data_IF_287925181172
#
_entry.id   IF_287925181172
#
_cell.length_a   1.000
_cell.length_b   1.000
_cell.length_c   1.000
_cell.angle_alpha   90.00
_cell.angle_beta   90.00
_cell.angle_gamma   90.00
#
_symmetry.space_group_name_H-M   'P 1'
#
loop_
_entity.id
_entity.type
_entity.pdbx_description
1 polymer ?
#
# COMPACT_ATOMS: atom_id res chain seq x y z
N UNK A 1 -34.17 -68.01 30.34
CA UNK A 1 -35.54 -68.36 29.09
C UNK A 1 -34.89 -69.89 29.09
N UNK A 2 -35.12 -71.10 29.63
CA UNK A 2 -35.10 -72.21 28.96
C UNK A 2 -36.53 -72.48 28.26
N UNK A 3 -36.11 -72.94 27.24
CA UNK A 3 -37.06 -73.44 26.24
C UNK A 3 -36.28 -75.25 26.03
N UNK A 4 -36.92 -75.97 26.91
CA UNK A 4 -37.15 -77.38 26.23
C UNK A 4 -37.43 -77.44 24.93
N UNK A 5 -37.33 -78.66 24.38
CA UNK A 5 -37.80 -79.29 23.62
C UNK A 5 -37.50 -80.94 23.66
N UNK A 6 -38.04 -81.34 25.18
CA UNK A 6 -38.42 -83.46 24.21
C UNK A 6 -39.43 -83.59 23.49
N UNK A 7 -39.37 -83.83 22.35
CA UNK A 7 -39.75 -84.95 21.55
C UNK A 7 -39.41 -86.37 20.88
N UNK A 8 -39.02 -87.04 21.69
CA UNK A 8 -39.34 -88.70 21.27
C UNK A 8 -38.92 -88.87 19.50
N UNK A 9 -37.90 -89.78 19.11
CA UNK A 9 -37.67 -90.89 18.61
C UNK A 9 -36.54 -91.29 18.49
N UNK A 10 -36.16 -92.11 19.43
CA UNK A 10 -34.66 -92.82 18.94
C UNK A 10 -35.88 -94.73 18.47
N UNK A 11 -36.04 -94.21 17.60
CA UNK A 11 -35.88 -95.85 16.70
C UNK A 11 -34.44 -95.85 16.66
N UNK A 12 -34.36 -96.63 17.36
CA UNK A 12 -33.13 -97.76 17.23
C UNK A 12 -34.01 -98.81 15.70
N UNK A 13 -33.48 -98.78 14.90
CA UNK A 13 -33.55 -99.44 14.26
C UNK A 13 -32.96 -101.02 14.45
N UNK A 14 -33.06 -101.62 14.79
CA UNK A 14 -32.95 -102.73 15.19
C UNK A 14 -33.92 -103.69 14.76
N UNK A 15 -33.90 -103.24 12.49
CA UNK A 15 -34.11 -104.05 11.98
C UNK A 15 -33.61 -104.80 10.87
N UNK A 16 -33.17 -105.81 10.72
CA UNK A 16 -32.27 -106.12 10.04
C UNK A 16 -30.85 -106.91 10.36
N UNK A 17 -30.77 -107.42 11.81
CA UNK A 17 -29.79 -108.60 11.76
C UNK A 17 -30.40 -110.37 12.04
N UNK A 18 -31.41 -110.19 11.48
CA UNK A 18 -32.29 -111.35 11.50
C UNK A 18 -31.24 -111.90 10.17
N UNK A 19 -29.94 -112.29 10.09
CA UNK A 19 -29.34 -112.99 8.61
C UNK A 19 -29.76 -114.29 8.69
N UNK A 20 -31.13 -115.27 9.03
CA UNK A 20 -31.55 -116.17 8.40
C UNK A 20 -30.94 -116.93 7.15
N UNK A 21 -29.95 -117.80 7.61
CA UNK A 21 -29.02 -118.24 6.43
C UNK A 21 -29.94 -118.40 5.59
N UNK A 22 -29.73 -118.16 4.15
CA UNK A 22 -30.42 -118.84 2.96
C UNK A 22 -29.86 -119.77 2.35
N UNK A 23 -30.00 -121.02 3.32
CA UNK A 23 -29.66 -122.52 2.52
C UNK A 23 -28.49 -123.06 3.37
N UNK A 24 -28.32 -124.00 2.85
CA UNK A 24 -27.13 -124.66 4.25
C UNK A 24 -25.89 -124.32 3.41
N UNK A 25 -25.08 -124.03 4.23
CA UNK A 25 -23.50 -124.36 4.24
C UNK A 25 -22.99 -124.03 3.21
N UNK A 26 -21.32 -123.46 2.88
CA UNK A 26 -21.16 -123.88 1.58
C UNK A 26 -20.16 -125.43 1.72
N UNK A 27 -19.63 -125.96 2.59
CA UNK A 27 -19.13 -127.11 2.70
C UNK A 27 -20.19 -128.23 2.86
N UNK A 28 -21.30 -128.24 3.38
CA UNK A 28 -22.65 -128.91 3.35
C UNK A 28 -23.25 -128.97 1.87
N UNK A 29 -23.14 -127.88 1.00
CA UNK A 29 -23.55 -127.81 -0.69
C UNK A 29 -22.66 -128.63 -0.91
N UNK A 30 -20.98 -128.65 -1.34
CA UNK A 30 -19.63 -129.18 -1.59
C UNK A 30 -20.28 -130.50 -1.17
N UNK A 31 -20.91 -131.01 0.17
CA UNK A 31 -20.47 -132.46 0.19
C UNK A 31 -21.91 -133.11 -0.37
N UNK A 32 -23.07 -132.56 -0.82
CA UNK A 32 -24.48 -132.89 -1.24
C UNK A 32 -24.17 -132.86 -2.85
N UNK A 33 -23.07 -132.00 -3.12
CA UNK A 33 -22.72 -132.35 -4.54
C UNK A 33 -21.34 -132.89 -5.10
N UNK A 34 -20.60 -133.56 -3.82
CA UNK A 34 -20.02 -134.76 -4.28
C UNK A 34 -20.28 -135.63 -5.19
N UNK A 35 -19.03 -136.29 -5.68
CA UNK A 35 -18.93 -137.41 -6.98
C UNK A 35 -19.60 -138.83 -6.17
N UNK A 36 -20.33 -139.04 -6.91
CA UNK A 36 -21.38 -140.12 -6.04
C UNK A 36 -22.71 -140.12 -5.49
N UNK A 37 -22.81 -138.90 -5.04
CA UNK A 37 -24.16 -138.38 -4.28
C UNK A 37 -25.20 -137.59 -5.61
N UNK A 38 -26.36 -137.90 -4.92
CA UNK A 38 -27.30 -137.32 -5.95
C UNK A 38 -28.64 -136.03 -4.89
N UNK A 39 -27.96 -135.15 -5.82
CA UNK A 39 -28.28 -133.38 -5.22
C UNK A 39 -30.32 -133.71 -5.10
N UNK A 40 -30.57 -132.82 -4.30
CA UNK A 40 -32.35 -132.91 -4.61
C UNK A 40 -32.60 -131.68 -4.90
N UNK A 41 -33.66 -131.61 -5.63
CA UNK A 41 -34.41 -130.42 -5.83
C UNK A 41 -34.20 -128.87 -4.51
N UNK A 42 -34.09 -129.32 -3.72
CA UNK A 42 -33.97 -128.22 -2.99
C UNK A 42 -32.51 -127.81 -2.75
N UNK A 43 -31.68 -128.75 -2.78
CA UNK A 43 -30.22 -128.74 -3.02
C UNK A 43 -30.00 -127.61 -4.43
N UNK A 44 -30.49 -127.73 -5.15
CA UNK A 44 -30.97 -126.81 -6.65
C UNK A 44 -31.25 -125.16 -6.39
N UNK A 45 -32.48 -125.40 -5.81
CA UNK A 45 -33.45 -124.32 -5.49
C UNK A 45 -32.25 -123.49 -4.38
N UNK A 46 -31.40 -124.38 -3.39
CA UNK A 46 -30.49 -123.23 -2.43
C UNK A 46 -29.30 -122.63 -2.98
N UNK A 47 -28.73 -123.89 -4.06
CA UNK A 47 -27.82 -123.19 -4.94
C UNK A 47 -28.20 -121.85 -5.89
N UNK A 48 -29.56 -122.38 -6.65
CA UNK A 48 -29.49 -121.02 -7.08
C UNK A 48 -29.95 -119.72 -6.59
N UNK A 49 -30.68 -119.82 -5.21
CA UNK A 49 -30.90 -119.37 -4.56
C UNK A 49 -29.29 -118.12 -4.12
N UNK A 50 -28.55 -118.98 -3.49
CA UNK A 50 -27.42 -118.22 -3.36
C UNK A 50 -26.55 -117.42 -4.54
N UNK A 51 -26.64 -118.14 -5.59
CA UNK A 51 -25.98 -117.85 -6.77
C UNK A 51 -26.46 -116.01 -7.10
N UNK A 52 -27.96 -116.21 -6.87
CA UNK A 52 -28.30 -114.89 -7.42
C UNK A 52 -28.45 -114.07 -6.44
N UNK A 53 -28.24 -114.39 -4.91
CA UNK A 53 -27.70 -113.69 -3.76
C UNK A 53 -26.52 -112.94 -4.35
N UNK A 54 -25.29 -113.69 -4.55
CA UNK A 54 -24.06 -113.60 -5.15
C UNK A 54 -23.90 -112.31 -6.33
N UNK A 55 -25.31 -112.90 -7.14
CA UNK A 55 -25.28 -112.32 -8.38
C UNK A 55 -25.33 -110.55 -7.94
N UNK A 56 -26.38 -110.62 -7.34
CA UNK A 56 -27.14 -109.11 -6.89
C UNK A 56 -25.86 -108.37 -5.92
N UNK A 57 -25.30 -109.11 -5.17
CA UNK A 57 -24.44 -108.58 -4.06
C UNK A 57 -23.46 -107.59 -4.57
N UNK A 58 -23.19 -108.47 -6.14
CA UNK A 58 -21.67 -107.75 -6.86
C UNK A 58 -22.69 -106.59 -7.76
N UNK A 59 -23.84 -106.54 -7.47
CA UNK A 59 -24.57 -105.09 -8.46
C UNK A 59 -25.12 -105.68 -10.04
N UNK A 60 -25.12 -107.16 -10.04
CA UNK A 60 -25.40 -107.77 -11.81
C UNK A 60 -26.83 -107.43 -11.89
N UNK A 61 -27.59 -107.83 -13.55
CA UNK A 61 -28.62 -107.96 -13.60
C UNK A 61 -28.38 -109.70 -13.90
N UNK A 62 -29.33 -110.56 -14.22
CA UNK A 62 -29.62 -111.66 -14.67
C UNK A 62 -28.52 -112.18 -16.17
N UNK A 63 -27.81 -112.78 -16.34
CA UNK A 63 -26.80 -112.94 -17.47
C UNK A 63 -25.74 -112.07 -17.45
N UNK A 64 -25.30 -111.07 -16.54
CA UNK A 64 -24.30 -110.63 -16.52
C UNK A 64 -23.16 -110.69 -16.32
N UNK A 65 -21.88 -110.97 -16.40
CA UNK A 65 -20.09 -111.39 -15.84
C UNK A 65 -19.57 -109.95 -15.10
N UNK A 66 -19.25 -110.45 -14.15
CA UNK A 66 -17.75 -109.52 -13.75
C UNK A 66 -19.04 -108.51 -12.95
N UNK A 67 -18.19 -107.71 -12.08
CA UNK A 67 -19.66 -106.58 -11.05
C UNK A 67 -19.60 -105.66 -11.42
N UNK A 68 -20.80 -105.19 -11.27
CA UNK A 68 -22.06 -104.05 -11.88
C UNK A 68 -20.57 -102.94 -11.98
N UNK A 69 -21.71 -101.89 -12.85
CA UNK A 69 -20.82 -100.63 -13.68
C UNK A 69 -20.07 -100.21 -12.25
N UNK A 70 -20.39 -99.90 -10.83
CA UNK A 70 -19.77 -99.08 -9.81
C UNK A 70 -18.70 -100.08 -9.15
N UNK A 71 -18.70 -100.89 -9.22
CA UNK A 71 -17.89 -102.00 -8.53
C UNK A 71 -16.42 -103.09 -9.73
N UNK A 72 -15.76 -103.03 -8.91
CA UNK A 72 -14.72 -103.90 -9.86
C UNK A 72 -13.69 -105.28 -8.76
N UNK A 73 -13.71 -105.97 -9.51
CA UNK A 73 -13.11 -106.94 -8.72
C UNK A 73 -11.18 -106.70 -9.13
N UNK A 74 -10.42 -106.49 -7.81
CA UNK A 74 -9.39 -106.23 -7.45
C UNK A 74 -8.31 -107.95 -7.99
N UNK A 75 -7.20 -107.61 -8.09
CA UNK A 75 -6.06 -109.00 -8.38
C UNK A 75 -5.93 -110.00 -7.47
N UNK A 76 -6.57 -109.56 -5.88
CA UNK A 76 -6.37 -110.16 -4.87
C UNK A 76 -7.98 -110.75 -5.15
N UNK A 77 -8.95 -110.95 -5.54
CA UNK A 77 -10.36 -111.65 -5.54
C UNK A 77 -11.42 -110.81 -5.42
N UNK A 78 -10.88 -109.16 -3.89
CA UNK A 78 -11.36 -108.76 -3.48
C UNK A 78 -13.04 -107.55 -4.02
N UNK A 79 -13.65 -107.52 -3.91
CA UNK A 79 -14.59 -106.83 -4.60
C UNK A 79 -14.39 -105.01 -4.02
N UNK A 80 -14.14 -104.45 -4.84
CA UNK A 80 -13.93 -103.21 -4.39
C UNK A 80 -14.88 -102.36 -5.51
N UNK A 81 -14.83 -100.70 -4.91
CA UNK A 81 -15.08 -99.86 -5.68
C UNK A 81 -15.15 -99.44 -6.84
N UNK A 82 -15.26 -99.18 -7.96
CA UNK A 82 -14.67 -99.09 -9.64
C UNK A 82 -14.60 -97.04 -9.38
N UNK A 83 -13.05 -97.17 -8.93
CA UNK A 83 -13.07 -95.55 -8.95
C UNK A 83 -12.27 -94.99 -10.00
N UNK A 84 -12.94 -93.90 -11.18
CA UNK A 84 -12.12 -93.60 -11.75
C UNK A 84 -11.07 -92.21 -11.65
N UNK A 85 -10.21 -91.90 -12.82
CA UNK A 85 -10.12 -90.37 -12.85
C UNK A 85 -10.72 -89.67 -13.33
N UNK A 86 -10.59 -87.74 -12.89
CA UNK A 86 -11.81 -87.29 -12.78
C UNK A 86 -11.10 -85.76 -13.62
N UNK A 87 -10.99 -85.65 -14.35
CA UNK A 87 -10.19 -84.50 -14.92
C UNK A 87 -10.73 -82.92 -15.20
N UNK A 88 -11.89 -82.97 -14.37
CA UNK A 88 -12.99 -82.00 -14.64
C UNK A 88 -12.91 -80.90 -13.12
N UNK A 89 -12.60 -79.41 -13.52
CA UNK A 89 -12.43 -78.74 -12.63
C UNK A 89 -14.08 -78.27 -11.70
N UNK A 90 -14.83 -78.50 -12.19
CA UNK A 90 -16.15 -78.36 -11.20
C UNK A 90 -16.73 -79.41 -10.51
N UNK A 91 -16.06 -80.40 -10.23
CA UNK A 91 -16.19 -81.53 -8.96
C UNK A 91 -14.78 -82.04 -8.78
N UNK A 92 -14.82 -82.26 -7.11
CA UNK A 92 -13.66 -82.84 -6.59
C UNK A 92 -13.87 -84.52 -6.73
N UNK A 93 -12.83 -85.46 -7.13
CA UNK A 93 -12.96 -86.87 -6.98
C UNK A 93 -13.13 -87.20 -5.72
N UNK A 94 -14.02 -87.82 -5.58
CA UNK A 94 -13.90 -88.83 -4.43
C UNK A 94 -13.05 -90.06 -4.46
N UNK A 95 -11.90 -89.77 -3.53
CA UNK A 95 -11.02 -91.02 -3.63
C UNK A 95 -11.04 -92.26 -2.64
N UNK A 96 -10.56 -93.28 -2.50
CA UNK A 96 -10.12 -94.07 -1.89
C UNK A 96 -8.86 -94.12 -0.87
N UNK A 97 -8.78 -93.91 0.25
CA UNK A 97 -7.45 -93.48 0.65
C UNK A 97 -7.49 -93.98 2.31
N UNK A 98 -5.78 -95.38 2.34
CA UNK A 98 -6.23 -95.71 3.64
C UNK A 98 -7.64 -96.07 3.97
N UNK A 99 -8.13 -97.36 2.49
CA UNK A 99 -9.30 -98.12 3.03
C UNK A 99 -10.73 -96.82 3.61
N UNK A 100 -10.57 -95.35 3.34
CA UNK A 100 -11.48 -94.42 3.73
C UNK A 100 -12.01 -93.71 2.22
N UNK A 101 -13.25 -93.87 2.17
CA UNK A 101 -13.56 -92.64 1.57
C UNK A 101 -13.84 -91.22 1.37
N UNK A 102 -12.81 -91.05 0.80
CA UNK A 102 -11.98 -89.49 0.97
C UNK A 102 -12.93 -88.57 0.01
N UNK A 103 -12.16 -87.03 0.22
CA UNK A 103 -12.25 -86.39 -1.18
C UNK A 103 -11.12 -85.48 -0.74
N UNK A 104 -10.34 -85.33 -1.61
CA UNK A 104 -9.18 -84.47 -2.14
C UNK A 104 -9.75 -82.71 -1.77
N UNK A 105 -9.43 -82.00 -0.88
CA UNK A 105 -9.65 -80.84 -0.36
C UNK A 105 -8.68 -79.64 -1.51
N UNK A 106 -8.20 -79.92 -2.15
CA UNK A 106 -7.10 -78.93 -2.67
C UNK A 106 -6.15 -78.14 -1.78
N UNK A 107 -6.23 -76.78 -2.08
CA UNK A 107 -5.38 -75.73 -1.46
C UNK A 107 -6.83 -74.80 -1.13
N UNK A 108 -7.03 -74.29 0.30
CA UNK A 108 -7.78 -73.38 0.67
C UNK A 108 -9.07 -74.03 1.55
N UNK A 109 -8.86 -75.43 1.38
CA UNK A 109 -10.28 -76.07 2.29
C UNK A 109 -8.99 -77.07 3.37
N UNK A 110 -9.26 -77.20 4.39
CA UNK A 110 -9.39 -78.12 5.27
C UNK A 110 -9.83 -78.47 6.26
N UNK A 111 -9.96 -79.88 6.55
CA UNK A 111 -10.45 -81.13 7.34
C UNK A 111 -10.42 -80.92 8.87
N UNK A 112 -11.28 -80.67 9.66
CA UNK A 112 -11.33 -80.57 10.84
C UNK A 112 -12.30 -81.44 11.42
N UNK A 113 -12.33 -81.91 12.91
CA UNK A 113 -13.09 -82.95 13.52
C UNK A 113 -14.53 -82.61 12.80
N UNK A 114 -15.38 -81.84 12.84
CA UNK A 114 -16.64 -81.57 12.52
C UNK A 114 -16.93 -81.05 10.87
N UNK A 115 -16.12 -81.49 9.89
CA UNK A 115 -15.90 -81.28 8.60
C UNK A 115 -14.74 -80.67 7.96
N UNK A 116 -15.30 -80.45 6.57
CA UNK A 116 -14.78 -79.98 5.59
C UNK A 116 -14.87 -78.07 5.93
N UNK A 117 -13.46 -77.21 5.94
CA UNK A 117 -13.66 -76.13 6.30
C UNK A 117 -12.97 -74.86 5.26
N UNK A 118 -13.15 -73.57 5.15
CA UNK A 118 -12.34 -73.17 4.47
C UNK A 118 -10.76 -72.78 5.24
N UNK A 119 -9.51 -72.97 4.64
CA UNK A 119 -8.78 -72.63 5.50
C UNK A 119 -8.28 -70.92 5.90
N UNK A 120 -8.28 -71.03 6.94
CA UNK A 120 -8.39 -69.23 7.38
C UNK A 120 -7.06 -68.87 6.96
N UNK A 121 -6.86 -67.78 6.44
CA UNK A 121 -5.77 -66.99 6.43
C UNK A 121 -5.50 -65.51 6.30
N UNK A 122 -4.59 -64.94 6.04
CA UNK A 122 -4.36 -63.34 6.91
C UNK A 122 -5.72 -62.85 6.01
N UNK A 123 -6.75 -61.66 6.60
CA UNK A 123 -7.69 -60.87 6.00
C UNK A 123 -9.05 -61.85 6.04
N UNK A 124 -8.80 -63.36 6.26
CA UNK A 124 -10.57 -64.41 6.50
C UNK A 124 -10.71 -64.03 7.78
N UNK A 125 -11.86 -64.26 7.88
CA UNK A 125 -12.14 -64.71 9.62
C UNK A 125 -13.18 -65.74 8.54
N UNK A 126 -13.35 -67.60 9.50
CA UNK A 126 -14.27 -68.50 9.20
C UNK A 126 -14.94 -68.61 10.73
N UNK A 127 -16.51 -68.47 10.49
CA UNK A 127 -17.03 -68.70 11.85
C UNK A 127 -17.64 -69.93 11.57
N UNK A 128 -18.71 -70.11 12.82
CA UNK A 128 -20.01 -70.99 12.53
C UNK A 128 -21.04 -71.40 11.36
N UNK A 129 -20.98 -70.14 11.03
CA UNK A 129 -21.82 -70.03 9.93
C UNK A 129 -22.22 -68.60 8.70
N UNK A 130 -20.72 -68.37 8.99
CA UNK A 130 -20.12 -68.25 7.89
C UNK A 130 -18.50 -67.41 7.65
N UNK A 131 -18.47 -67.16 6.36
CA UNK A 131 -16.79 -66.74 5.98
C UNK A 131 -16.66 -65.17 5.79
N UNK A 132 -15.86 -64.46 6.50
CA UNK A 132 -16.20 -63.12 6.32
C UNK A 132 -14.67 -62.33 6.00
N UNK A 133 -14.83 -61.09 5.67
CA UNK A 133 -13.57 -59.99 6.06
C UNK A 133 -12.89 -60.18 7.11
N UNK A 134 -11.84 -60.27 7.74
CA UNK A 134 -11.02 -59.67 9.14
C UNK A 134 -10.67 -58.69 8.79
N UNK A 135 -11.43 -57.39 8.95
CA UNK A 135 -11.28 -56.29 9.43
C UNK A 135 -10.30 -55.82 10.28
N UNK A 136 -9.04 -54.86 9.47
CA UNK A 136 -8.33 -54.36 10.12
C UNK A 136 -8.22 -52.95 10.36
N UNK A 137 -7.10 -52.03 11.04
CA UNK A 137 -7.41 -50.50 10.95
C UNK A 137 -7.87 -50.01 9.50
N UNK A 138 -8.02 -49.11 9.77
CA UNK A 138 -8.74 -48.65 8.59
C UNK A 138 -10.15 -49.20 7.33
N UNK A 139 -10.68 -50.06 7.82
CA UNK A 139 -11.48 -51.25 7.36
C UNK A 139 -12.88 -51.43 7.91
N UNK A 140 -14.13 -50.73 7.66
CA UNK A 140 -15.62 -51.57 7.93
C UNK A 140 -15.78 -52.40 7.31
N UNK A 141 -16.45 -53.68 8.08
CA UNK A 141 -17.16 -54.69 7.20
C UNK A 141 -18.12 -54.54 8.26
N UNK A 142 -18.98 -54.59 7.75
CA UNK A 142 -20.80 -54.77 8.03
C UNK A 142 -21.83 -55.30 7.12
N UNK A 143 -23.04 -54.64 6.94
CA UNK A 143 -23.95 -55.62 6.57
C UNK A 143 -24.11 -55.01 4.90
N UNK A 144 -23.27 -53.83 4.62
CA UNK A 144 -23.25 -52.96 3.56
C UNK A 144 -21.83 -54.01 3.09
N UNK A 145 -21.45 -54.77 3.07
CA UNK A 145 -19.63 -54.71 2.72
C UNK A 145 -18.69 -54.20 3.33
N UNK A 146 -17.51 -54.26 2.51
CA UNK A 146 -16.24 -53.37 2.56
C UNK A 146 -16.34 -52.23 2.65
N UNK A 147 -16.16 -51.31 3.47
CA UNK A 147 -15.87 -49.58 3.15
C UNK A 147 -14.34 -49.44 3.77
N UNK A 148 -13.87 -48.19 3.77
CA UNK A 148 -12.67 -47.38 4.51
C UNK A 148 -13.69 -46.83 5.62
N UNK A 149 -12.84 -47.12 6.83
CA UNK A 149 -13.42 -45.99 8.14
C UNK A 149 -12.81 -44.77 7.76
N UNK A 150 -13.52 -44.03 8.30
CA UNK A 150 -13.16 -42.60 7.62
C UNK A 150 -13.19 -42.14 8.92
N UNK A 151 -12.57 -40.80 8.73
CA UNK A 151 -12.52 -39.81 10.38
C UNK A 151 -13.10 -38.53 9.87
N UNK A 152 -13.01 -37.41 10.60
CA UNK A 152 -13.64 -35.95 10.37
C UNK A 152 -12.23 -35.50 8.98
N UNK A 153 -12.66 -34.92 8.00
CA UNK A 153 -12.27 -33.91 6.72
C UNK A 153 -12.39 -35.14 5.01
N UNK A 154 -12.75 -36.51 5.72
CA UNK A 154 -12.66 -37.63 4.79
C UNK A 154 -14.17 -37.73 4.79
N UNK A 155 -14.77 -38.02 2.87
CA UNK A 155 -16.08 -38.24 2.52
C UNK A 155 -16.12 -39.68 1.92
N UNK A 156 -16.89 -40.85 2.19
CA UNK A 156 -17.03 -41.76 1.82
C UNK A 156 -18.20 -42.10 0.93
N UNK A 157 -18.66 -42.31 -0.16
CA UNK A 157 -19.95 -42.38 -0.80
C UNK A 157 -19.67 -43.37 -1.61
N UNK A 158 -21.13 -43.25 -2.68
CA UNK A 158 -21.43 -44.25 -3.70
C UNK A 158 -19.87 -43.79 -4.93
N UNK A 159 -19.37 -42.69 -4.64
CA UNK A 159 -19.17 -41.89 -5.78
C UNK A 159 -17.22 -42.31 -5.07
N UNK A 160 -17.23 -42.84 -4.21
CA UNK A 160 -15.85 -42.97 -3.75
C UNK A 160 -14.98 -42.28 -2.46
N UNK A 161 -14.47 -41.90 -2.39
CA UNK A 161 -13.40 -41.64 -1.65
C UNK A 161 -12.87 -40.28 -1.79
N UNK A 162 -13.41 -38.90 -1.27
CA UNK A 162 -13.29 -37.93 -1.06
C UNK A 162 -12.52 -37.11 0.03
N UNK A 163 -12.17 -35.74 0.14
CA UNK A 163 -12.14 -34.90 1.43
C UNK A 163 -12.99 -33.92 1.64
N UNK A 164 -13.46 -34.26 2.72
CA UNK A 164 -14.76 -33.39 3.07
C UNK A 164 -14.15 -32.01 3.57
N UNK A 165 -14.43 -30.95 2.81
CA UNK A 165 -14.30 -29.66 3.49
C UNK A 165 -15.43 -29.27 4.18
N UNK A 166 -15.15 -28.00 4.77
CA UNK A 166 -16.56 -27.62 6.04
C UNK A 166 -17.29 -26.67 4.56
N UNK A 167 -18.94 -26.64 5.15
CA UNK A 167 -18.98 -26.22 3.88
C UNK A 167 -19.46 -24.28 4.20
N UNK A 168 -18.91 -23.93 5.11
CA UNK A 168 -18.43 -22.34 5.58
C UNK A 168 -16.93 -21.91 5.23
N UNK A 169 -15.57 -22.74 5.63
CA UNK A 169 -14.61 -22.51 4.95
C UNK A 169 -14.41 -22.53 3.66
N UNK A 170 -14.79 -21.66 2.94
CA UNK A 170 -14.59 -21.74 1.84
C UNK A 170 -13.20 -21.80 0.80
N UNK A 171 -11.92 -22.14 1.44
CA UNK A 171 -10.42 -22.01 1.21
C UNK A 171 -9.77 -23.62 0.64
N UNK A 172 -10.98 -24.13 0.64
CA UNK A 172 -10.31 -25.64 -0.38
C UNK A 172 -11.64 -25.88 -1.51
N UNK A 173 -10.80 -26.32 -2.62
CA UNK A 173 -11.81 -26.66 -3.54
C UNK A 173 -11.89 -28.08 -3.48
N UNK A 174 -12.84 -29.25 -3.37
CA UNK A 174 -12.13 -30.22 -4.02
C UNK A 174 -13.44 -30.31 -5.54
N UNK A 175 -12.73 -30.61 -6.25
CA UNK A 175 -13.61 -30.48 -7.36
C UNK A 175 -13.23 -32.09 -8.33
N UNK A 176 -14.16 -32.95 -9.51
CA UNK A 176 -13.62 -34.00 -10.17
C UNK A 176 -12.32 -33.93 -10.89
N UNK A 177 -11.83 -33.03 -11.00
CA UNK A 177 -10.12 -32.53 -11.66
C UNK A 177 -9.43 -32.70 -10.55
N UNK A 178 -9.73 -32.27 -9.03
CA UNK A 178 -8.65 -32.69 -8.06
C UNK A 178 -8.69 -31.68 -6.86
N UNK A 179 -7.93 -31.29 -6.06
CA UNK A 179 -8.24 -30.31 -4.45
C UNK A 179 -7.42 -28.70 -5.13
N UNK A 180 -8.10 -27.94 -5.08
CA UNK A 180 -7.20 -26.68 -5.42
C UNK A 180 -7.85 -25.64 -3.74
N UNK A 181 -6.68 -24.51 -3.77
CA UNK A 181 -7.03 -23.41 -2.90
C UNK A 181 -8.21 -22.62 -3.31
N UNK A 182 -8.51 -21.85 -2.92
CA UNK A 182 -9.41 -20.55 -3.16
C UNK A 182 -8.75 -19.51 -3.19
N UNK A 183 -8.57 -19.29 -4.27
CA UNK A 183 -7.56 -17.68 -4.11
C UNK A 183 -8.52 -16.52 -3.94
N UNK A 184 -7.96 -15.74 -2.87
CA UNK A 184 -8.52 -14.55 -2.05
C UNK A 184 -7.72 -13.24 -2.74
N UNK A 185 -8.93 -12.31 -2.02
CA UNK A 185 -7.56 -10.90 -3.04
C UNK A 185 -6.24 -10.77 -2.20
N UNK A 186 -5.27 -10.32 -3.08
CA UNK A 186 -4.11 -10.03 -3.30
C UNK A 186 -3.12 -11.40 -3.60
N UNK A 187 -3.93 -12.75 -3.82
CA UNK A 187 -3.26 -13.85 -4.32
C UNK A 187 -3.24 -13.81 -5.95
N UNK A 188 -2.54 -15.02 -6.22
CA UNK A 188 -3.03 -15.33 -8.08
C UNK A 188 -2.11 -16.58 -8.25
N UNK A 189 -3.01 -17.35 -9.20
CA UNK A 189 -1.85 -18.68 -9.64
C UNK A 189 -1.10 -18.23 -10.39
N UNK A 190 0.00 -19.23 -10.24
CA UNK A 190 1.24 -19.46 -10.64
C UNK A 190 1.26 -20.89 -10.47
N UNK A 191 2.97 -21.17 -10.76
CA UNK A 191 3.44 -22.51 -10.28
C UNK A 191 3.66 -22.90 -8.74
N UNK A 192 2.92 -21.95 -7.95
CA UNK A 192 2.07 -21.99 -6.74
C UNK A 192 0.86 -20.93 -6.23
N UNK A 193 1.01 -20.40 -5.23
CA UNK A 193 0.29 -19.69 -4.82
C UNK A 193 1.06 -18.08 -4.83
N UNK A 194 0.67 -17.44 -5.62
CA UNK A 194 1.51 -15.94 -6.13
C UNK A 194 1.03 -15.07 -5.39
N UNK A 195 1.29 -13.68 -4.85
CA UNK A 195 1.36 -12.63 -4.35
C UNK A 195 0.74 -12.01 -5.83
N UNK A 196 -0.45 -11.36 -5.92
CA UNK A 196 -1.12 -10.68 -6.89
C UNK A 196 -0.74 -9.37 -6.44
N UNK A 197 0.62 -8.64 -7.56
CA UNK A 197 1.22 -7.31 -7.45
C UNK A 197 -0.42 -6.52 -7.94
N UNK A 198 0.07 -5.10 -7.39
CA UNK A 198 -0.23 -4.33 -7.62
C UNK A 198 0.58 -2.68 -7.46
N UNK A 199 -0.73 -2.05 -7.36
CA UNK A 199 -0.04 -0.45 -7.06
C UNK A 199 0.77 -0.58 -5.29
N UNK A 200 2.05 -0.61 -5.49
CA UNK A 200 3.70 -0.27 -4.72
C UNK A 200 4.07 -1.80 -4.07
N UNK A 201 3.46 -2.69 -4.72
CA UNK A 201 3.70 -4.06 -4.93
C UNK A 201 4.37 -4.74 -6.10
N UNK A 202 5.51 -4.83 -5.88
CA UNK A 202 6.52 -5.96 -7.04
C UNK A 202 6.97 -7.10 -7.06
N UNK A 203 6.50 -8.29 -7.86
CA UNK A 203 6.59 -9.64 -7.36
C UNK A 203 7.13 -10.11 -8.64
N UNK A 204 8.45 -10.88 -8.95
CA UNK A 204 9.34 -11.45 -9.83
C UNK A 204 10.37 -12.77 -9.00
N UNK A 205 10.79 -12.50 -10.01
CA UNK A 205 11.92 -14.66 -9.98
C UNK A 205 12.70 -14.15 -7.80
N UNK A 206 12.85 -12.90 -8.02
CA UNK A 206 13.61 -12.46 -6.31
C UNK A 206 12.50 -12.34 -5.01
N UNK A 207 11.25 -12.68 -5.85
CA UNK A 207 10.19 -12.16 -4.41
C UNK A 207 9.24 -10.76 -4.44
N UNK A 208 8.87 -10.68 -3.23
CA UNK A 208 8.05 -9.49 -3.12
C UNK A 208 8.58 -8.31 -3.02
N UNK A 209 8.74 -7.25 -3.83
CA UNK A 209 9.11 -5.86 -3.04
C UNK A 209 8.60 -4.77 -3.14
N UNK A 210 8.72 -3.63 -2.32
CA UNK A 210 7.95 -2.64 -2.78
C UNK A 210 8.20 -1.78 -4.17
N UNK A 211 6.80 -1.85 -4.92
CA UNK A 211 7.16 -1.20 -6.43
C UNK A 211 7.56 0.38 -6.20
N UNK A 212 8.25 1.03 -6.07
CA UNK A 212 9.08 2.57 -5.66
C UNK A 212 8.40 2.66 -6.81
N UNK A 213 8.01 4.25 -6.12
CA UNK A 213 7.14 5.43 -6.70
C UNK A 213 8.10 6.38 -6.59
N UNK A 214 7.89 8.02 -6.94
CA UNK A 214 8.32 9.23 -6.68
C UNK A 214 8.37 9.03 -5.29
N UNK A 215 9.89 9.60 -5.11
CA UNK A 215 10.00 10.07 -3.47
C UNK A 215 10.31 9.10 -2.70
N UNK A 216 10.52 7.83 -3.39
CA UNK A 216 10.92 6.40 -2.84
C UNK A 216 11.98 6.11 -3.13
N UNK A 217 13.21 5.02 -2.80
CA UNK A 217 14.22 4.71 -3.40
C UNK A 217 14.25 2.92 -2.40
N UNK A 218 14.35 2.15 -3.27
CA UNK A 218 13.74 0.62 -3.01
C UNK A 218 15.03 -0.18 -3.58
N UNK A 219 16.47 -0.61 -2.91
CA UNK A 219 17.82 -1.17 -2.98
C UNK A 219 17.80 -2.32 -1.96
N UNK A 220 18.94 -2.93 -2.05
CA UNK A 220 19.56 -3.90 -1.22
C UNK A 220 19.64 -3.29 0.44
N UNK A 221 19.61 -2.28 0.59
CA UNK A 221 19.22 -1.72 2.44
C UNK A 221 18.49 -1.62 2.24
N UNK A 222 17.20 -1.72 1.80
CA UNK A 222 15.33 -1.77 1.93
C UNK A 222 15.19 -0.65 1.39
N UNK A 223 14.07 0.12 1.82
CA UNK A 223 12.98 1.09 1.56
C UNK A 223 12.93 2.38 2.26
N UNK A 224 13.36 3.42 1.38
CA UNK A 224 14.00 4.71 2.13
C UNK A 224 13.51 5.98 0.70
N UNK A 225 13.55 7.26 1.82
CA UNK A 225 12.87 8.28 0.90
C UNK A 225 13.82 8.63 0.16
N UNK A 226 13.53 8.80 -1.71
CA UNK A 226 14.44 9.61 -2.26
C UNK A 226 14.30 11.05 -1.95
N UNK A 227 15.77 11.59 -1.79
CA UNK A 227 15.57 12.77 -1.18
C UNK A 227 16.37 13.66 -2.52
N UNK A 228 15.77 14.89 -2.53
CA UNK A 228 16.01 15.88 -3.12
C UNK A 228 17.23 16.94 -2.51
N UNK A 229 17.64 17.86 -2.99
CA UNK A 229 17.97 18.98 -2.41
C UNK A 229 18.42 18.89 -0.95
N UNK A 230 16.65 19.32 -0.56
CA UNK A 230 16.45 19.65 0.48
C UNK A 230 16.20 19.14 1.71
N UNK A 231 16.56 17.89 1.67
CA UNK A 231 15.96 16.92 2.84
C UNK A 231 17.49 16.10 2.72
N UNK A 232 17.70 16.14 4.26
CA UNK A 232 19.17 14.98 4.58
C UNK A 232 17.77 13.84 5.39
N UNK A 233 18.66 13.02 5.00
CA UNK A 233 18.05 11.25 5.50
C UNK A 233 19.91 10.79 6.35
N UNK A 234 19.78 10.74 7.62
CA UNK A 234 20.40 9.79 8.36
C UNK A 234 20.00 9.33 9.34
N UNK A 235 21.09 8.41 10.60
CA UNK A 235 20.33 7.60 11.08
C UNK A 235 19.42 8.16 12.17
N UNK A 236 19.58 9.49 12.61
CA UNK A 236 18.35 10.25 13.63
C UNK A 236 17.08 10.32 12.45
N UNK A 237 16.75 10.05 11.49
CA UNK A 237 16.18 10.08 10.60
C UNK A 237 15.63 10.91 9.56
N UNK A 238 15.05 11.77 9.30
CA UNK A 238 14.53 12.67 8.15
C UNK A 238 14.26 13.69 8.77
N UNK A 239 15.03 15.16 8.13
CA UNK A 239 15.29 16.49 8.26
C UNK A 239 15.24 17.10 7.22
N UNK A 240 15.38 18.54 7.56
CA UNK A 240 15.43 19.75 6.58
C UNK A 240 17.50 19.77 6.33
N UNK A 241 17.63 19.53 4.96
CA UNK A 241 19.10 20.22 4.66
C UNK A 241 19.44 21.66 4.62
N UNK A 242 19.57 22.62 5.89
CA UNK A 242 19.43 23.70 5.94
C UNK A 242 20.02 24.32 4.96
N UNK A 243 20.02 25.48 4.27
CA UNK A 243 20.57 26.30 3.22
C UNK A 243 21.14 27.58 4.72
N UNK A 244 21.42 28.29 3.39
CA UNK A 244 22.20 29.94 4.13
C UNK A 244 20.78 30.35 5.25
N UNK A 245 19.84 30.42 4.58
CA UNK A 245 18.66 31.72 5.04
C UNK A 245 17.93 30.23 5.85
N UNK A 246 18.29 28.83 6.16
CA UNK A 246 17.24 28.77 7.37
C UNK A 246 18.63 27.71 8.94
N UNK A 247 17.78 27.99 9.15
CA UNK A 247 18.05 27.23 10.64
C UNK A 247 17.21 25.93 10.99
N UNK A 248 18.20 24.90 11.10
CA UNK A 248 17.39 23.59 11.62
C UNK A 248 18.03 23.46 13.07
N UNK A 249 16.76 23.09 13.94
CA UNK A 249 17.40 22.85 15.38
C UNK A 249 17.03 22.31 15.90
N UNK A 250 16.71 21.50 17.42
CA UNK A 250 16.18 21.05 18.33
C UNK A 250 14.69 21.47 18.88
N UNK A 251 14.33 22.95 18.53
CA UNK A 251 13.02 23.20 18.06
C UNK A 251 12.71 23.41 16.70
N UNK A 252 12.80 23.13 15.67
CA UNK A 252 12.49 22.58 14.84
C UNK A 252 13.42 23.84 13.46
N UNK A 253 12.37 24.12 12.70
CA UNK A 253 12.60 25.29 11.06
C UNK A 253 12.81 26.14 11.59
N UNK A 254 13.42 27.45 11.27
CA UNK A 254 13.21 28.25 11.52
C UNK A 254 14.06 29.52 10.49
N UNK A 255 13.75 30.68 9.87
CA UNK A 255 15.24 31.58 9.29
C UNK A 255 15.64 31.80 9.91
N UNK A 256 17.02 31.97 8.93
CA UNK A 256 18.02 32.63 9.80
C UNK A 256 18.35 34.18 9.37
N UNK A 257 18.28 34.85 11.07
CA UNK A 257 17.66 36.24 10.34
C UNK A 257 19.59 36.78 9.84
N UNK A 258 19.35 37.56 9.12
CA UNK A 258 20.52 38.53 8.07
C UNK A 258 19.99 40.01 9.49
N UNK A 259 21.28 40.76 8.82
CA UNK A 259 21.27 42.05 8.86
C UNK A 259 20.15 42.96 8.99
N UNK A 260 19.83 44.16 9.56
CA UNK A 260 18.14 44.21 9.63
C UNK A 260 17.01 43.53 9.41
N UNK A 261 17.09 42.02 9.59
CA UNK A 261 16.00 41.25 10.11
C UNK A 261 15.59 41.11 11.75
N UNK A 262 14.69 41.12 11.77
CA UNK A 262 14.48 40.50 13.31
C UNK A 262 13.47 39.23 13.44
N UNK A 263 13.40 38.82 13.77
CA UNK A 263 12.47 37.41 13.85
C UNK A 263 11.85 37.13 15.22
N UNK A 264 10.80 37.23 15.79
CA UNK A 264 10.12 37.14 16.96
C UNK A 264 8.27 36.09 16.95
N UNK A 265 7.79 36.48 18.04
CA UNK A 265 6.74 35.73 18.02
C UNK A 265 5.43 35.97 16.85
N UNK A 266 6.07 37.13 16.72
CA UNK A 266 4.92 37.79 16.00
C UNK A 266 5.33 37.38 13.89
N UNK A 267 6.27 36.88 14.08
CA UNK A 267 6.63 36.52 12.21
C UNK A 267 8.19 37.37 12.43
N UNK A 268 8.62 37.49 11.07
CA UNK A 268 9.46 38.34 10.18
C UNK A 268 9.52 39.50 9.90
N UNK A 269 10.31 40.57 10.63
CA UNK A 269 10.06 41.81 10.46
C UNK A 269 11.62 42.39 10.44
N UNK A 270 11.56 43.87 9.96
CA UNK A 270 12.78 44.41 9.39
C UNK A 270 13.22 44.93 10.69
N UNK A 271 14.16 45.47 11.13
CA UNK A 271 14.97 45.89 12.66
C UNK A 271 15.24 47.42 11.99
N UNK A 272 14.30 48.36 12.62
CA UNK A 272 14.40 49.98 12.03
C UNK A 272 15.64 50.37 12.72
N UNK A 273 16.06 50.14 13.61
CA UNK A 273 17.19 50.25 14.49
C UNK A 273 18.72 49.78 13.75
N UNK A 274 18.95 48.84 13.01
CA UNK A 274 19.57 48.81 12.19
C UNK A 274 19.60 48.97 10.56
N UNK A 275 18.30 49.44 9.99
CA UNK A 275 17.99 49.85 8.63
C UNK A 275 17.95 51.03 8.91
N UNK A 276 17.80 51.86 9.69
CA UNK A 276 18.03 53.37 9.28
C UNK A 276 19.14 54.23 10.53
N UNK A 277 20.29 54.97 10.41
CA UNK A 277 21.23 55.30 11.23
C UNK A 277 20.84 56.48 11.93
N UNK A 278 21.20 56.74 12.89
CA UNK A 278 20.86 57.74 13.76
C UNK A 278 21.62 59.18 13.00
N UNK A 279 20.75 59.93 12.55
CA UNK A 279 21.31 61.04 11.79
C UNK A 279 20.62 61.43 10.40
N UNK A 280 19.75 60.46 9.82
CA UNK A 280 18.97 60.10 9.00
C UNK A 280 18.07 60.90 8.70
N UNK A 281 17.95 62.15 7.47
CA UNK A 281 16.79 62.86 7.62
C UNK A 281 15.37 62.99 6.35
N UNK A 282 14.21 62.33 7.00
CA UNK A 282 14.15 61.76 5.66
C UNK A 282 12.53 63.12 5.19
N UNK A 283 12.15 63.37 4.47
CA UNK A 283 10.85 64.01 4.17
C UNK A 283 9.85 63.17 4.50
N UNK A 284 9.03 64.35 4.92
CA UNK A 284 8.12 63.39 5.51
C UNK A 284 6.22 63.91 5.18
N UNK A 285 5.32 63.79 5.18
CA UNK A 285 3.87 64.15 5.01
C UNK A 285 2.87 63.86 5.86
N UNK A 286 3.21 63.24 7.22
CA UNK A 286 2.74 62.59 7.70
C UNK A 286 2.01 63.86 9.20
N UNK A 287 1.24 63.81 9.74
CA UNK A 287 0.70 64.44 11.25
C UNK A 287 1.09 64.35 12.06
N UNK A 288 1.62 63.18 12.52
CA UNK A 288 2.45 62.60 13.74
C UNK A 288 3.79 61.87 13.42
N UNK A 289 5.02 62.23 13.61
CA UNK A 289 6.23 62.03 13.74
C UNK A 289 6.21 60.45 14.29
N UNK A 290 6.71 59.51 13.66
CA UNK A 290 6.61 57.72 14.04
C UNK A 290 7.50 57.60 15.34
N UNK A 291 7.18 56.85 15.97
CA UNK A 291 8.26 56.47 16.84
C UNK A 291 9.99 56.02 16.30
N UNK A 292 10.71 56.57 17.22
CA UNK A 292 11.90 56.62 16.63
C UNK A 292 12.55 57.58 15.58
N UNK A 293 11.84 58.65 15.06
CA UNK A 293 12.07 59.47 14.38
C UNK A 293 11.96 61.24 15.63
N UNK A 294 12.51 62.41 15.21
CA UNK A 294 11.99 63.82 16.05
C UNK A 294 11.96 64.25 14.74
N UNK A 295 11.04 65.71 14.60
CA UNK A 295 11.23 66.49 13.91
C UNK A 295 12.10 67.43 13.46
N UNK A 296 12.79 67.86 12.77
CA UNK A 296 13.67 68.55 12.52
C UNK A 296 13.72 69.96 12.95
N UNK A 297 13.31 70.50 14.44
CA UNK A 297 12.96 72.02 14.89
C UNK A 297 14.10 72.45 15.52
N UNK A 298 15.41 71.92 15.54
CA UNK A 298 16.14 72.20 16.97
C UNK A 298 16.33 71.63 18.07
N UNK A 299 15.15 70.93 18.51
CA UNK A 299 15.36 70.10 19.57
C UNK A 299 16.01 68.57 19.19
N UNK A 300 15.87 67.93 20.43
CA UNK A 300 16.69 66.35 20.19
C UNK A 300 18.00 66.37 19.81
N UNK A 301 19.15 67.09 19.44
CA UNK A 301 19.82 66.83 18.83
C UNK A 301 19.22 66.72 17.30
N UNK A 302 18.22 67.71 16.82
CA UNK A 302 17.95 67.39 15.20
C UNK A 302 18.56 68.75 14.97
N UNK A 303 18.83 69.07 13.61
CA UNK A 303 18.67 70.76 13.00
C UNK A 303 17.13 70.86 13.20
N UNK A 304 17.49 72.52 12.96
CA UNK A 304 16.07 73.29 12.68
C UNK A 304 15.62 73.29 11.30
N UNK A 305 14.99 72.60 10.66
CA UNK A 305 15.00 73.00 8.95
C UNK A 305 13.92 73.71 8.66
N UNK A 306 12.81 74.05 9.88
CA UNK A 306 11.44 74.79 9.50
C UNK A 306 11.62 75.79 8.94
N UNK A 307 10.76 75.79 7.72
CA UNK A 307 10.67 76.94 6.26
C UNK A 307 12.33 77.14 5.90
N UNK A 308 13.32 75.96 5.89
CA UNK A 308 14.50 76.36 5.33
C UNK A 308 15.08 75.67 4.34
N UNK A 309 15.69 75.91 3.16
CA UNK A 309 16.24 75.03 1.77
C UNK A 309 17.26 74.62 2.41
N UNK A 310 17.00 72.73 2.09
CA UNK A 310 18.57 72.16 2.60
C UNK A 310 19.02 72.27 1.35
N UNK A 311 20.52 72.57 0.77
CA UNK A 311 21.71 72.39 0.53
C UNK A 311 22.62 71.39 0.53
N UNK A 312 22.87 70.61 -0.43
CA UNK A 312 24.05 69.45 -0.28
C UNK A 312 25.30 70.30 0.15
N UNK A 313 25.76 69.39 1.06
CA UNK A 313 27.28 69.97 1.61
C UNK A 313 28.55 69.35 0.43
N UNK A 314 29.49 70.49 0.18
CA UNK A 314 30.02 69.88 -0.53
C UNK A 314 31.33 68.85 -0.05
N UNK A 315 31.46 68.98 1.61
CA UNK A 315 32.11 67.56 2.04
C UNK A 315 31.42 67.10 3.10
N UNK A 316 31.66 66.47 4.12
CA UNK A 316 31.25 65.90 5.52
C UNK A 316 31.40 66.47 6.54
N UNK A 317 33.12 67.58 6.12
CA UNK A 317 32.85 68.35 7.70
C UNK A 317 31.85 69.73 7.12
N UNK A 318 31.34 69.74 6.17
CA UNK A 318 30.59 71.13 6.01
C UNK A 318 28.94 71.09 6.56
N UNK A 319 28.94 69.34 6.95
CA UNK A 319 27.34 69.29 7.57
C UNK A 319 27.12 70.04 8.68
N UNK A 320 25.59 70.40 8.80
CA UNK A 320 25.26 71.05 9.89
C UNK A 320 25.09 72.55 9.83
N UNK A 321 25.75 73.29 8.76
CA UNK A 321 26.23 74.24 8.18
C UNK A 321 24.74 74.98 8.22
N UNK A 322 24.54 76.31 8.78
CA UNK A 322 23.51 76.92 8.46
C UNK A 322 24.35 78.72 8.29
N UNK A 323 23.05 79.07 7.01
CA UNK A 323 22.84 80.78 7.00
C UNK A 323 21.68 80.58 8.57
N UNK A 324 21.74 82.24 8.84
CA UNK A 324 20.88 82.54 9.79
C UNK A 324 19.63 82.99 8.93
N UNK A 325 19.27 82.58 7.90
CA UNK A 325 17.65 82.90 6.65
C UNK A 325 17.03 81.81 6.95
N UNK A 326 15.87 82.25 7.15
CA UNK A 326 14.31 81.26 6.96
C UNK A 326 13.70 82.03 5.73
N UNK A 327 12.62 81.01 5.23
CA UNK A 327 11.04 81.57 5.06
C UNK A 327 10.46 82.17 6.15
N UNK A 328 9.42 83.38 5.65
CA UNK A 328 8.64 83.53 6.23
C UNK A 328 7.14 83.37 6.16
N UNK A 329 5.81 83.68 6.66
CA UNK A 329 4.11 83.44 6.06
C UNK A 329 4.29 82.37 6.17
N UNK A 330 2.60 82.19 6.15
CA UNK A 330 1.66 80.90 6.05
C UNK A 330 2.22 79.48 5.07
N UNK A 331 1.25 78.71 5.20
CA UNK A 331 1.86 77.20 4.57
C UNK A 331 1.28 77.63 2.91
N UNK A 332 1.19 78.33 2.37
CA UNK A 332 0.50 78.96 1.11
C UNK A 332 0.91 79.98 0.78
N UNK A 333 1.72 80.95 1.49
CA UNK A 333 2.32 82.62 1.30
C UNK A 333 3.60 82.46 1.71
N UNK A 334 4.45 81.17 1.57
CA UNK A 334 5.93 81.16 2.25
C UNK A 334 6.81 82.57 0.93
N UNK A 335 7.61 83.40 1.84
CA UNK A 335 8.30 84.24 0.93
C UNK A 335 9.54 84.81 1.68
N UNK A 336 10.48 84.62 0.90
CA UNK A 336 11.92 85.10 1.01
C UNK A 336 12.15 86.03 0.17
N UNK A 337 12.49 87.27 1.33
CA UNK A 337 12.22 88.57 0.49
C UNK A 337 13.89 88.88 0.72
N UNK A 338 14.64 89.37 -0.43
CA UNK A 338 16.06 89.99 -0.60
C UNK A 338 16.35 91.40 -0.39
N UNK A 339 16.41 92.23 -0.12
CA UNK A 339 17.00 93.54 -0.53
C UNK A 339 17.93 94.00 -1.00
N UNK A 340 18.12 94.35 -2.78
CA UNK A 340 18.88 94.60 -3.35
C UNK A 340 19.11 96.69 -3.35
N UNK A 341 20.58 97.20 -3.34
CA UNK A 341 20.52 98.71 -3.73
C UNK A 341 21.06 99.22 -4.80
N UNK A 342 20.01 99.76 -4.94
CA UNK A 342 20.55 100.44 -6.46
C UNK A 342 21.46 101.49 -6.85
N UNK A 343 22.04 100.93 -7.82
CA UNK A 343 23.48 101.75 -7.89
C UNK A 343 23.26 103.28 -8.66
N UNK A 344 23.95 103.78 -8.11
CA UNK A 344 23.44 105.38 -8.78
C UNK A 344 23.92 105.17 -10.39
N UNK A 345 23.12 105.43 -11.35
CA UNK A 345 23.41 106.06 -12.44
C UNK A 345 23.42 107.44 -12.61
N UNK A 346 24.67 108.14 -12.74
CA UNK A 346 24.75 109.63 -13.32
C UNK A 346 24.81 109.52 -14.27
N UNK A 347 23.17 110.51 -15.09
CA UNK A 347 23.61 111.24 -16.27
C UNK A 347 24.15 112.33 -16.06
N UNK A 348 25.14 112.33 -17.11
CA UNK A 348 25.91 113.87 -17.67
C UNK A 348 25.31 114.23 -19.49
N UNK A 349 24.50 115.20 -19.16
CA UNK A 349 24.50 115.76 -20.59
C UNK A 349 25.18 117.12 -20.52
N UNK A 350 25.94 116.68 -21.87
CA UNK A 350 27.28 117.75 -22.45
C UNK A 350 26.74 118.49 -23.80
N UNK A 351 26.42 119.60 -24.04
CA UNK A 351 25.68 120.50 -24.72
C UNK A 351 26.78 120.43 -25.21
N UNK A 352 27.34 120.42 -26.61
CA UNK A 352 28.34 120.96 -27.31
C UNK A 352 28.29 121.86 -28.31
N UNK A 353 28.33 123.48 -28.73
CA UNK A 353 28.63 124.44 -29.80
C UNK A 353 27.15 125.07 -29.85
N UNK A 354 26.83 126.06 -29.37
CA UNK A 354 25.10 126.80 -30.33
C UNK A 354 25.68 127.35 -31.19
N UNK A 355 25.57 127.32 -33.32
CA UNK A 355 26.39 127.94 -33.52
C UNK A 355 25.93 129.25 -33.54
N UNK A 356 26.27 130.48 -33.63
CA UNK A 356 25.61 131.78 -33.51
C UNK A 356 25.05 132.23 -35.23
N UNK A 357 23.37 132.30 -35.18
CA UNK A 357 22.97 132.73 -36.20
C UNK A 357 20.97 132.93 -35.17
N UNK A 358 20.59 133.64 -34.29
CA UNK A 358 19.67 134.30 -34.72
C UNK A 358 19.64 135.93 -33.63
N UNK A 359 19.09 136.89 -33.65
CA UNK A 359 19.30 138.04 -33.21
C UNK A 359 18.06 138.17 -32.54
N UNK A 360 18.26 138.94 -31.44
CA UNK A 360 17.36 138.54 -30.28
C UNK A 360 15.62 139.59 -30.68
N UNK A 361 14.78 139.16 -30.09
CA UNK A 361 13.79 139.85 -30.37
C UNK A 361 13.38 139.41 -28.83
N UNK A 362 12.83 141.07 -28.11
CA UNK A 362 12.53 140.73 -26.65
C UNK A 362 11.15 140.10 -26.59
N UNK A 363 10.78 139.77 -25.90
CA UNK A 363 9.58 139.34 -26.01
C UNK A 363 9.06 139.35 -24.39
N UNK A 364 8.25 140.12 -23.96
CA UNK A 364 8.32 140.12 -22.38
C UNK A 364 7.71 139.43 -21.50
N UNK A 365 8.15 139.81 -20.31
CA UNK A 365 7.56 138.13 -19.34
C UNK A 365 6.65 137.56 -19.65
N UNK A 366 6.69 136.24 -20.00
CA UNK A 366 5.47 135.48 -19.54
C UNK A 366 6.43 133.94 -18.87
N UNK A 367 6.31 133.84 -17.44
CA UNK A 367 6.14 132.58 -17.13
C UNK A 367 5.87 131.63 -17.48
N UNK A 368 6.41 130.85 -18.31
CA UNK A 368 5.97 129.19 -18.97
C UNK A 368 6.21 128.71 -17.39
N UNK A 369 4.75 128.49 -16.69
CA UNK A 369 4.32 127.99 -16.18
C UNK A 369 4.83 126.16 -16.50
N UNK A 370 5.91 125.85 -15.64
CA UNK A 370 5.58 123.74 -16.03
C UNK A 370 4.26 123.50 -15.24
N UNK A 371 3.11 123.24 -15.90
CA UNK A 371 2.04 122.34 -15.69
C UNK A 371 2.15 120.98 -15.97
N UNK A 372 2.60 120.44 -14.61
CA UNK A 372 2.36 118.66 -14.26
C UNK A 372 2.00 117.68 -14.90
N UNK A 373 2.37 116.57 -14.87
CA UNK A 373 1.93 115.43 -14.68
C UNK A 373 3.24 114.37 -14.61
N UNK A 374 3.42 114.78 -12.55
CA UNK A 374 2.69 113.49 -11.63
C UNK A 374 3.05 114.02 -10.34
N UNK A 375 1.76 113.62 -9.83
CA UNK A 375 1.53 113.55 -8.86
C UNK A 375 2.47 112.48 -7.40
N UNK A 376 2.99 113.54 -6.62
CA UNK A 376 3.38 113.03 -5.36
C UNK A 376 4.95 113.95 -4.46
N UNK A 377 4.62 114.96 -3.65
CA UNK A 377 6.03 115.41 -2.45
C UNK A 377 7.29 116.16 -2.77
N UNK A 378 6.21 117.32 -3.54
CA UNK A 378 7.23 118.77 -3.42
C UNK A 378 7.60 119.21 -2.29
N UNK A 379 8.71 119.13 -1.77
CA UNK A 379 9.76 119.92 -1.28
C UNK A 379 10.21 120.86 -1.99
N UNK A 380 10.10 122.22 -1.99
CA UNK A 380 10.84 123.31 -2.19
C UNK A 380 12.18 123.59 -2.35
N UNK A 381 12.72 123.10 -3.89
CA UNK A 381 14.38 123.58 -3.77
C UNK A 381 14.33 124.99 -3.64
N UNK A 382 15.15 125.44 -2.69
CA UNK A 382 15.37 127.22 -2.31
C UNK A 382 16.35 127.20 -3.40
N UNK A 383 16.12 128.13 -4.54
CA UNK A 383 17.17 128.53 -5.75
C UNK A 383 18.29 129.55 -4.79
N UNK A 384 19.58 128.89 -4.39
CA UNK A 384 20.54 129.94 -3.93
C UNK A 384 21.16 130.46 -4.78
N UNK A 385 21.34 131.72 -5.22
CA UNK A 385 21.77 133.03 -5.92
C UNK A 385 22.94 132.52 -7.18
N UNK A 386 22.44 133.30 -8.13
CA UNK A 386 23.13 133.49 -9.35
C UNK A 386 24.69 133.69 -9.18
N UNK A 387 25.67 133.08 -9.04
CA UNK A 387 27.26 133.98 -8.94
C UNK A 387 27.61 134.23 -10.82
N UNK A 388 27.55 135.07 -11.08
CA UNK A 388 27.91 135.97 -13.09
C UNK A 388 29.08 136.37 -12.47
N UNK A 389 30.42 135.13 -12.59
CA UNK A 389 31.94 135.61 -13.07
C UNK A 389 32.22 134.96 -14.13
N UNK A 390 32.36 135.16 -15.29
CA UNK A 390 33.28 135.30 -16.80
C UNK A 390 34.16 134.06 -17.13
N UNK A 391 33.82 133.78 -18.59
CA UNK A 391 34.62 132.54 -19.19
C UNK A 391 34.48 131.29 -18.94
N UNK A 392 34.42 130.30 -20.18
CA UNK A 392 33.88 129.15 -20.78
C UNK A 392 32.17 128.65 -20.57
N UNK A 393 31.39 129.24 -21.38
CA UNK A 393 30.25 128.41 -20.92
C UNK A 393 30.05 126.64 -20.73
N UNK A 394 30.17 125.89 -19.79
CA UNK A 394 29.98 124.81 -19.65
C UNK A 394 28.43 124.78 -18.48
N UNK A 395 27.14 124.64 -18.77
CA UNK A 395 25.91 124.70 -17.76
C UNK A 395 25.60 123.09 -17.64
N UNK A 396 26.14 122.24 -16.44
CA UNK A 396 26.24 121.43 -15.59
C UNK A 396 24.62 121.32 -14.81
N UNK A 397 24.03 120.35 -15.60
CA UNK A 397 22.23 120.10 -14.42
C UNK A 397 22.83 118.62 -14.18
N UNK A 398 22.73 118.66 -12.94
CA UNK A 398 23.04 117.18 -12.17
C UNK A 398 21.69 117.55 -11.83
N UNK A 399 20.88 116.51 -12.02
CA UNK A 399 19.65 115.28 -11.22
C UNK A 399 20.47 114.06 -10.17
N UNK A 400 20.49 114.61 -8.80
CA UNK A 400 20.54 113.34 -8.14
C UNK A 400 19.05 112.56 -7.60
N UNK A 401 19.20 111.82 -7.70
CA UNK A 401 17.94 110.50 -7.09
C UNK A 401 18.72 110.06 -5.32
N UNK A 402 17.83 109.87 -4.65
CA UNK A 402 17.76 109.07 -3.46
C UNK A 402 18.24 108.14 -3.40
N UNK A 403 19.02 107.04 -2.65
CA UNK A 403 19.25 105.49 -2.88
C UNK A 403 18.17 105.62 -2.41
N UNK A 404 17.11 104.36 -2.63
CA UNK A 404 16.33 103.87 -2.32
C UNK A 404 16.46 101.77 -2.31
N UNK A 405 15.69 101.71 -1.39
CA UNK A 405 15.74 99.74 -1.82
C UNK A 405 14.74 98.86 -2.98
N UNK A 406 15.28 97.90 -3.14
CA UNK A 406 14.30 97.25 -3.56
C UNK A 406 13.57 95.73 -2.72
N UNK A 407 12.69 95.59 -2.61
CA UNK A 407 12.11 94.20 -2.19
C UNK A 407 11.87 93.15 -3.13
N UNK A 408 12.16 92.01 -3.12
CA UNK A 408 11.80 91.32 -4.54
C UNK A 408 11.84 89.64 -3.42
N UNK A 409 10.61 88.84 -3.64
CA UNK A 409 10.60 87.97 -3.41
C UNK A 409 11.29 86.24 -4.54
N UNK A 410 12.08 85.97 -3.61
CA UNK A 410 13.06 84.89 -4.36
C UNK A 410 12.46 83.16 -4.04
N UNK A 411 11.09 83.09 -3.88
CA UNK A 411 10.39 81.68 -3.65
C UNK A 411 10.23 81.49 -4.70
N UNK A 412 10.56 80.11 -5.27
CA UNK A 412 10.00 79.37 -6.58
C UNK A 412 8.84 78.68 -5.84
N UNK A 413 7.83 78.10 -6.78
CA UNK A 413 6.92 77.06 -6.71
C UNK A 413 7.25 75.89 -5.47
N UNK A 414 6.57 75.53 -4.74
CA UNK A 414 6.76 74.41 -3.38
C UNK A 414 5.73 73.79 -2.62
N UNK A 415 5.90 72.42 -2.73
CA UNK A 415 5.40 71.21 -1.84
C UNK A 415 5.75 71.51 -0.28
N UNK A 416 4.96 71.44 0.49
CA UNK A 416 5.72 71.29 2.06
C UNK A 416 5.37 69.87 2.71
N UNK A 417 6.80 69.44 2.95
CA UNK A 417 7.22 68.09 3.64
C UNK A 417 8.04 68.44 5.07
N UNK A 418 7.56 68.14 6.42
CA UNK A 418 8.07 68.26 7.32
C UNK A 418 9.76 67.37 6.75
N UNK A 419 10.91 67.45 7.83
CA UNK A 419 12.10 66.96 7.95
C UNK A 419 12.14 66.00 9.33
N UNK A 420 11.98 65.06 8.97
CA UNK A 420 11.84 64.09 10.28
C UNK A 420 13.52 62.94 10.32
N UNK A 421 14.12 63.11 11.40
CA UNK A 421 15.25 62.88 11.86
C UNK A 421 15.65 61.60 12.66
N UNK A 422 16.03 60.11 12.14
CA UNK A 422 15.91 59.08 12.73
C UNK A 422 16.78 59.45 14.22
N UNK A 423 16.66 59.32 15.73
CA UNK A 423 16.85 59.49 16.76
C UNK A 423 17.89 57.83 17.30
#
# INVERSE_FOLDING_TARGET
MEKEHNLHNTKQNSENTNTQSIGPSTDDLKQRFKEGSIPLQTDYADLINIADIGRKACGQAPQQNGPGKGLKLDDDGTLNLKMGTLSNQDFSPLILKDNILSVDLGSGLINKTNGICVGQGNGIVVNGDNVAVKAANGVIVDDNGVAVKFGNGINVDTNGVSVKVKDKDKTINVESTGISVRLGLGVTKGDGINVKASNGINVDNNGVSVKAGNGINVDSSGVSVKTGSGINIDNNGISIKAGNGINVDNNGVSVKAGKGIKINADGISIDPHKVFSKGMIMMFSGSAVPPGWAFCDGTNETPDLRDRFISGAATLNDINGTNGKSMTGNNNEKVFNVQTSGNKTNLTISVKEIASAMEPRHIEGKAIENTHASESGKKSASNTEKNRQNSNNQTVYSVNEKSHLHTVNVVPPYYILAFIMKI
#
